data_IF_852721340550
#
_entry.id   IF_852721340550
#
_cell.length_a   1.000
_cell.length_b   1.000
_cell.length_c   1.000
_cell.angle_alpha   90.00
_cell.angle_beta   90.00
_cell.angle_gamma   90.00
#
_symmetry.space_group_name_H-M   'P 1'
#
loop_
_entity.id
_entity.type
_entity.pdbx_description
1 polymer ?
#
# COMPACT_ATOMS: atom_id res chain seq x y z
N UNK A 1 -27.65 17.83 -28.17
CA UNK A 1 -26.83 16.84 -28.86
C UNK A 1 -25.04 16.67 -28.33
N UNK A 2 -25.58 16.17 -27.22
CA UNK A 2 -23.72 15.86 -25.82
C UNK A 2 -23.99 14.40 -25.28
N UNK A 3 -24.77 13.55 -26.15
CA UNK A 3 -24.69 11.77 -26.05
C UNK A 3 -23.25 11.55 -26.53
N UNK A 4 -23.10 12.06 -27.55
CA UNK A 4 -21.46 11.21 -28.10
C UNK A 4 -20.48 11.38 -27.47
N UNK A 5 -20.38 11.78 -27.14
CA UNK A 5 -19.38 12.58 -26.17
C UNK A 5 -18.83 11.72 -25.06
N UNK A 6 -20.25 11.22 -24.28
CA UNK A 6 -20.21 10.42 -22.97
C UNK A 6 -19.56 8.79 -23.22
N UNK A 7 -20.03 8.49 -24.58
CA UNK A 7 -19.89 6.72 -24.48
C UNK A 7 -18.06 6.51 -25.04
N UNK A 8 -17.46 7.62 -25.66
CA UNK A 8 -16.42 7.70 -26.18
C UNK A 8 -14.79 7.69 -25.27
N UNK A 9 -15.29 8.12 -24.07
CA UNK A 9 -14.47 7.76 -22.87
C UNK A 9 -14.53 7.04 -21.62
N UNK A 10 -16.03 5.83 -21.93
CA UNK A 10 -16.31 5.49 -21.55
C UNK A 10 -16.14 3.34 -22.05
N UNK A 11 -15.09 3.53 -23.12
CA UNK A 11 -14.66 2.44 -23.66
C UNK A 11 -13.22 1.80 -23.01
N UNK A 12 -13.24 0.52 -22.44
CA UNK A 12 -12.03 -0.15 -21.31
C UNK A 12 -10.61 0.62 -22.26
N UNK A 13 -11.02 1.27 -23.13
CA UNK A 13 -9.48 1.71 -24.03
C UNK A 13 -9.01 3.52 -23.09
N UNK A 14 -9.59 3.53 -22.26
CA UNK A 14 -9.11 5.05 -21.66
C UNK A 14 -7.90 5.28 -21.68
N UNK A 15 -6.76 6.27 -21.75
CA UNK A 15 -5.68 6.39 -21.20
C UNK A 15 -5.55 6.15 -19.68
N UNK A 16 -6.67 6.58 -18.98
CA UNK A 16 -6.37 6.72 -17.71
C UNK A 16 -5.92 5.75 -17.01
N UNK A 17 -6.39 4.38 -17.39
CA UNK A 17 -6.01 2.65 -16.84
C UNK A 17 -4.28 2.74 -17.18
N UNK A 18 -3.88 3.26 -18.41
CA UNK A 18 -2.49 3.41 -18.71
C UNK A 18 -1.81 4.32 -17.88
N UNK A 19 -2.39 5.45 -17.19
CA UNK A 19 -1.93 6.48 -16.64
C UNK A 19 -1.37 5.68 -15.08
N UNK A 20 -2.04 5.47 -14.59
CA UNK A 20 -1.81 4.42 -13.13
C UNK A 20 -0.58 3.21 -13.59
N UNK A 21 -0.26 2.88 -14.76
CA UNK A 21 0.70 1.04 -14.76
C UNK A 21 2.02 2.37 -15.31
N UNK A 22 1.91 3.61 -15.85
CA UNK A 22 2.71 4.28 -17.00
C UNK A 22 3.55 5.25 -15.62
N UNK A 23 2.95 5.76 -14.37
CA UNK A 23 3.37 6.10 -13.43
C UNK A 23 4.31 5.66 -12.46
N UNK A 24 4.32 3.95 -12.93
CA UNK A 24 5.03 2.95 -11.96
C UNK A 24 6.69 3.43 -12.40
N UNK A 25 6.92 4.18 -13.30
CA UNK A 25 8.12 4.37 -14.33
C UNK A 25 8.64 5.61 -13.50
N UNK A 26 7.93 6.38 -13.44
CA UNK A 26 8.31 8.37 -12.77
C UNK A 26 7.94 8.21 -11.77
N UNK A 27 9.08 8.38 -9.98
CA UNK A 27 9.06 8.18 -8.78
C UNK A 27 7.81 8.91 -8.05
N UNK A 28 6.96 8.98 -8.28
CA UNK A 28 5.64 10.06 -8.05
C UNK A 28 4.55 8.87 -7.38
N UNK A 29 4.98 8.23 -6.19
CA UNK A 29 3.48 6.89 -5.89
C UNK A 29 2.63 7.74 -5.17
N UNK A 30 2.65 9.20 -4.70
CA UNK A 30 1.71 9.78 -3.90
C UNK A 30 0.48 10.25 -5.40
N UNK A 31 1.31 10.78 -6.34
CA UNK A 31 0.18 11.28 -7.55
C UNK A 31 -0.79 9.93 -8.33
N UNK A 32 0.22 8.66 -8.39
CA UNK A 32 -0.40 7.64 -8.80
C UNK A 32 -1.49 7.17 -7.88
N UNK A 33 -1.56 7.04 -6.08
CA UNK A 33 -2.37 7.20 -5.71
C UNK A 33 -3.54 7.75 -5.97
N UNK A 34 -3.47 9.17 -5.92
CA UNK A 34 -4.57 10.20 -6.08
C UNK A 34 -5.16 9.98 -7.41
N UNK A 35 -4.77 9.61 -8.39
CA UNK A 35 -5.13 9.56 -9.94
C UNK A 35 -5.99 8.10 -9.74
N UNK A 36 -5.22 7.19 -8.79
CA UNK A 36 -6.19 5.71 -8.41
C UNK A 36 -7.51 5.76 -7.68
N UNK A 37 -7.31 6.67 -6.66
CA UNK A 37 -8.35 7.23 -5.86
C UNK A 37 -10.00 7.18 -6.47
N UNK A 38 -9.23 8.52 -7.95
CA UNK A 38 -10.59 8.86 -8.37
C UNK A 38 -10.41 7.80 -9.38
N UNK A 39 -9.97 6.67 -10.24
CA UNK A 39 -10.36 5.11 -10.33
C UNK A 39 -11.52 4.36 -10.11
N UNK A 40 -11.23 3.86 -8.19
CA UNK A 40 -12.09 3.69 -7.77
C UNK A 40 -13.18 4.12 -6.92
N UNK A 41 -13.25 5.52 -7.13
CA UNK A 41 -14.26 5.94 -6.88
C UNK A 41 -15.50 5.87 -8.06
N UNK A 42 -14.88 5.94 -9.50
CA UNK A 42 -15.85 5.35 -10.55
C UNK A 42 -16.37 3.75 -10.69
N UNK A 43 -15.54 3.24 -10.22
CA UNK A 43 -15.72 1.45 -9.90
C UNK A 43 -14.69 0.84 -9.09
N UNK A 44 -15.65 1.32 -7.89
CA UNK A 44 -15.08 0.20 -6.45
C UNK A 44 -14.61 -1.12 -7.04
N UNK A 45 -14.85 -1.94 -7.78
CA UNK A 45 -14.53 -3.40 -7.62
C UNK A 45 -13.01 -3.48 -9.12
N UNK A 46 -12.60 -2.55 -9.18
CA UNK A 46 -11.81 -2.66 -10.49
C UNK A 46 -10.47 -3.23 -9.59
N UNK A 47 -10.29 -4.12 -9.86
CA UNK A 47 -9.65 -5.37 -9.43
C UNK A 47 -7.78 -4.95 -9.80
N UNK A 48 -7.62 -4.28 -11.01
CA UNK A 48 -6.88 -3.57 -11.13
C UNK A 48 -6.10 -2.08 -10.85
N UNK A 49 -7.16 -1.32 -10.61
CA UNK A 49 -6.56 -0.32 -9.58
C UNK A 49 -6.24 -0.35 -8.22
N UNK A 50 -7.18 -1.50 -7.67
CA UNK A 50 -6.54 -1.73 -6.19
C UNK A 50 -5.64 -2.26 -5.80
N UNK A 51 -5.19 -3.25 -7.10
CA UNK A 51 -3.38 -4.15 -7.02
C UNK A 51 -2.47 -2.71 -7.39
N UNK A 52 -2.90 -2.09 -8.35
CA UNK A 52 -2.02 -1.05 -8.30
C UNK A 52 -1.65 0.09 -7.30
N UNK A 53 -2.77 0.35 -6.54
CA UNK A 53 -2.45 1.60 -5.24
C UNK A 53 -2.40 0.56 -4.45
N UNK A 54 -2.23 -0.94 -4.42
CA UNK A 54 -1.59 -1.25 -2.94
C UNK A 54 -0.54 -1.20 -3.44
N UNK A 55 0.28 -1.60 -4.61
CA UNK A 55 1.67 -1.23 -4.98
C UNK A 55 1.96 -0.22 -4.70
N UNK A 56 1.31 1.05 -4.35
CA UNK A 56 2.02 2.26 -4.35
C UNK A 56 2.10 2.35 -3.14
N UNK A 57 0.75 2.05 -2.11
CA UNK A 57 1.11 2.04 -0.89
C UNK A 57 2.17 1.25 -0.58
N UNK A 58 2.62 -0.04 -0.60
CA UNK A 58 3.31 -0.59 -0.16
C UNK A 58 4.89 0.24 -0.69
N UNK A 59 5.31 1.12 -1.81
CA UNK A 59 6.20 1.51 -2.16
C UNK A 59 6.80 3.41 -0.83
N UNK A 60 5.34 3.51 -0.66
CA UNK A 60 4.91 4.34 0.56
C UNK A 60 5.58 4.11 2.00
N UNK A 61 5.49 3.01 2.10
CA UNK A 61 5.53 2.01 3.51
C UNK A 61 4.20 2.46 4.66
N UNK A 62 3.44 2.75 3.47
CA UNK A 62 1.67 2.37 4.10
C UNK A 62 1.05 1.58 3.81
N UNK A 63 1.88 0.23 5.04
CA UNK A 63 1.71 -1.06 4.75
C UNK A 63 0.10 -1.82 4.86
N UNK A 64 -0.50 -0.92 6.23
CA UNK A 64 -2.03 -1.09 6.45
C UNK A 64 -3.01 -0.54 5.40
N UNK A 65 -3.15 0.38 4.64
CA UNK A 65 -3.56 0.30 3.68
C UNK A 65 -3.09 -0.52 1.88
N UNK A 66 -2.21 -0.70 2.21
CA UNK A 66 -1.81 -1.62 0.74
C UNK A 66 -2.36 -2.94 1.46
N UNK A 67 -2.23 -3.76 2.53
CA UNK A 67 -3.07 -4.59 2.85
C UNK A 67 -4.57 -4.41 2.84
N UNK A 68 -5.09 -3.48 3.16
CA UNK A 68 -6.64 -3.08 2.82
C UNK A 68 -7.41 -3.36 1.09
N UNK A 69 -6.47 -2.83 0.79
CA UNK A 69 -6.65 -3.04 -0.83
C UNK A 69 -6.73 -4.40 -1.53
N UNK A 70 -5.40 -4.64 -1.28
CA UNK A 70 -5.20 -6.29 -1.51
C UNK A 70 -6.22 -7.20 -0.54
N UNK A 71 -6.74 -6.98 0.30
CA UNK A 71 -8.12 -8.09 1.06
C UNK A 71 -9.54 -7.54 -0.09
N UNK A 72 -9.40 -6.75 -0.81
CA UNK A 72 -10.82 -5.90 -1.28
C UNK A 72 -10.37 -6.91 -2.63
N UNK A 73 -9.21 -7.07 -3.28
CA UNK A 73 -8.61 -7.59 -4.38
C UNK A 73 -9.10 -9.19 -4.35
N UNK A 74 -8.91 -9.77 -2.92
CA UNK A 74 -8.99 -11.29 -2.31
C UNK A 74 -10.69 -11.67 -2.57
N UNK A 75 -11.21 -10.40 -1.93
CA UNK A 75 -12.92 -10.67 -1.43
C UNK A 75 -13.69 -10.86 -3.41
N UNK A 76 -12.96 -9.31 -3.94
CA UNK A 76 -13.46 -9.58 -5.72
C UNK A 76 -13.14 -11.07 -6.07
N UNK A 77 -12.27 -12.12 -5.79
CA UNK A 77 -11.96 -13.19 -6.59
C UNK A 77 -11.12 -13.25 -7.95
N UNK A 78 -10.23 -11.67 -7.72
CA UNK A 78 -9.53 -11.67 -8.71
C UNK A 78 -7.82 -11.45 -8.13
N UNK A 79 -7.65 -12.31 -7.11
CA UNK A 79 -6.51 -12.68 -6.28
C UNK A 79 -5.85 -13.50 -7.32
N UNK A 80 -4.30 -13.41 -7.45
CA UNK A 80 -3.55 -13.89 -8.28
C UNK A 80 -2.33 -14.28 -7.49
N UNK A 81 -1.03 -15.08 -7.66
CA UNK A 81 -0.01 -15.17 -7.56
C UNK A 81 0.70 -14.11 -6.72
N UNK A 82 0.97 -13.09 -7.89
CA UNK A 82 1.18 -11.85 -7.23
C UNK A 82 0.93 -10.93 -6.22
N UNK A 83 -0.43 -11.44 -6.42
CA UNK A 83 -1.24 -10.67 -4.65
C UNK A 83 -0.90 -10.94 -3.43
N UNK A 84 -0.68 -12.46 -3.94
CA UNK A 84 -0.32 -13.16 -2.55
C UNK A 84 1.36 -12.86 -1.82
N UNK A 85 2.03 -12.72 -3.08
CA UNK A 85 3.45 -13.02 -2.63
C UNK A 85 3.47 -11.03 -2.23
N UNK A 86 3.04 -10.29 -2.76
CA UNK A 86 2.79 -8.56 -2.39
C UNK A 86 2.27 -9.05 -0.98
N UNK A 87 1.38 -9.34 -0.56
CA UNK A 87 0.66 -9.68 0.65
C UNK A 87 2.11 -10.01 1.77
N UNK A 88 2.40 -11.19 1.75
CA UNK A 88 3.20 -11.74 2.00
C UNK A 88 4.73 -10.36 2.18
N UNK A 89 5.33 -10.42 1.43
CA UNK A 89 6.14 -8.86 1.45
C UNK A 89 5.78 -7.64 2.32
N UNK A 90 4.61 -7.06 2.34
CA UNK A 90 4.19 -6.61 3.12
C UNK A 90 3.88 -7.01 4.72
N UNK A 91 3.55 -7.84 4.92
CA UNK A 91 3.28 -8.56 6.21
C UNK A 91 4.97 -8.85 6.76
N UNK A 92 6.00 -9.15 6.38
CA UNK A 92 7.28 -8.90 6.73
C UNK A 92 7.91 -7.86 7.44
N UNK A 93 7.85 -6.78 6.18
CA UNK A 93 7.92 -5.49 6.59
C UNK A 93 7.31 -4.59 7.81
N UNK A 94 5.91 -4.95 7.89
CA UNK A 94 5.05 -4.56 8.84
C UNK A 94 5.87 -5.07 10.23
N UNK A 95 6.06 -6.66 10.32
CA UNK A 95 6.61 -7.47 11.20
C UNK A 95 7.99 -6.51 11.89
N UNK A 96 8.68 -6.65 10.76
CA UNK A 96 10.41 -5.81 11.09
C UNK A 96 10.20 -4.49 11.83
N UNK A 97 9.13 -3.62 11.08
CA UNK A 97 9.01 -2.30 11.71
C UNK A 97 8.22 -1.98 13.25
N UNK A 98 7.68 -3.80 13.85
CA UNK A 98 7.26 -3.31 14.93
C UNK A 98 8.15 -3.80 16.07
N UNK A 99 8.91 -4.88 15.37
CA UNK A 99 10.41 -5.13 15.97
C UNK A 99 10.98 -4.42 16.84
N UNK A 100 11.50 -3.08 15.67
CA UNK A 100 12.16 -1.86 15.73
C UNK A 100 11.50 -0.98 16.38
N UNK A 101 10.21 -0.77 16.70
CA UNK A 101 9.70 0.11 17.77
C UNK A 101 9.73 -0.17 19.37
N UNK A 102 9.49 -1.78 19.31
CA UNK A 102 9.86 -2.08 20.58
C UNK A 102 10.72 -2.86 21.23
N UNK A 103 12.21 -2.73 20.02
CA UNK A 103 13.57 -3.05 21.02
C UNK A 103 14.09 -1.79 21.22
N UNK A 104 13.59 -0.39 21.16
CA UNK A 104 14.22 0.85 21.65
C UNK A 104 13.67 0.75 23.09
N UNK A 105 12.86 0.36 24.03
CA UNK A 105 12.44 0.46 25.41
C UNK A 105 13.04 -0.47 26.60
N UNK A 106 13.97 -1.06 25.95
CA UNK A 106 14.97 -2.05 26.90
C UNK A 106 16.78 -1.51 26.80
N UNK A 107 16.53 -0.06 27.30
CA UNK A 107 17.68 0.13 27.46
C UNK A 107 18.04 0.43 29.11
N UNK A 108 18.86 0.22 30.22
CA UNK A 108 19.34 0.07 31.19
C UNK A 108 18.82 0.36 32.97
N UNK A 109 18.46 -0.96 33.37
CA UNK A 109 18.47 -0.29 34.50
C UNK A 109 19.74 -1.80 35.17
N UNK A 110 20.29 -1.51 35.10
CA UNK A 110 21.51 -2.29 35.36
C UNK A 110 22.94 -2.21 36.08
N UNK A 111 22.64 -0.66 36.38
CA UNK A 111 24.67 0.04 36.90
C UNK A 111 23.69 0.76 37.96
N UNK A 112 23.48 0.09 39.09
CA UNK A 112 24.08 0.70 40.56
C UNK A 112 23.62 -0.76 41.27
N UNK A 113 25.23 -1.32 41.18
CA UNK A 113 25.42 -2.65 42.33
C UNK A 113 27.01 -1.70 42.83
N UNK A 114 26.98 -1.45 44.19
CA UNK A 114 28.03 -1.30 44.69
C UNK A 114 29.17 0.57 44.90
N UNK A 115 28.70 0.61 45.51
CA UNK A 115 29.81 1.04 46.74
C UNK A 115 29.32 1.98 47.76
N UNK A 116 29.69 1.54 48.91
CA UNK A 116 30.18 2.33 50.50
C UNK A 116 28.91 2.51 51.09
N UNK A 117 28.95 1.81 52.47
CA UNK A 117 29.17 3.03 54.10
C UNK A 117 29.41 1.42 54.58
N UNK A 118 30.71 1.87 54.90
CA UNK A 118 31.75 1.43 55.92
C UNK A 118 31.17 2.43 57.01
N UNK A 119 30.60 2.16 57.91
CA UNK A 119 30.81 2.95 59.58
C UNK A 119 29.75 2.44 60.63
#
# INVERSE_FOLDING_TARGET
MLLFSYHLTNSPSSPQYLRGAAKGLDKSYVDSVYDLNKAIVIDPNNCWALKCRAYCYYMLKEYEEALCDLKMVIILGCADESTYINKINIMRELKNLKNSTQGGASSNTNDIKGKGKAL
#
